data_IF_245376533648
#
_entry.id   IF_245376533648
#
_cell.length_a   1.000
_cell.length_b   1.000
_cell.length_c   1.000
_cell.angle_alpha   90.00
_cell.angle_beta   90.00
_cell.angle_gamma   90.00
#
_symmetry.space_group_name_H-M   'P 1'
#
loop_
_entity.id
_entity.type
_entity.pdbx_description
1 polymer ?
#
# COMPACT_ATOMS: atom_id res chain seq x y z
N UNK A 1 -33.35 9.01 -17.85
CA UNK A 1 -33.29 10.52 -18.29
C UNK A 1 -31.95 11.14 -16.94
N UNK A 2 -31.38 11.91 -17.47
CA UNK A 2 -30.42 12.72 -16.04
C UNK A 2 -30.37 14.53 -17.30
N UNK A 3 -29.96 14.78 -16.09
CA UNK A 3 -30.39 16.65 -16.18
C UNK A 3 -28.85 17.28 -15.95
N UNK A 4 -28.49 17.87 -16.76
CA UNK A 4 -27.19 18.40 -16.66
C UNK A 4 -27.20 19.77 -16.16
N UNK A 5 -26.16 20.01 -15.07
CA UNK A 5 -26.30 21.94 -14.59
C UNK A 5 -25.13 22.00 -14.88
N UNK A 6 -25.01 23.15 -15.58
CA UNK A 6 -23.12 23.45 -16.27
C UNK A 6 -23.40 24.59 -14.71
N UNK A 7 -22.04 24.62 -14.63
CA UNK A 7 -21.51 25.48 -14.19
C UNK A 7 -20.22 26.17 -15.02
N UNK A 8 -19.48 27.12 -14.70
CA UNK A 8 -18.36 27.85 -15.19
C UNK A 8 -17.10 26.69 -15.92
N UNK A 9 -17.01 26.17 -14.24
CA UNK A 9 -16.15 25.30 -14.16
C UNK A 9 -16.13 23.62 -14.27
N UNK A 10 -17.45 23.35 -14.07
CA UNK A 10 -17.77 22.31 -13.54
C UNK A 10 -19.24 21.74 -14.11
N UNK A 11 -19.70 20.27 -14.31
CA UNK A 11 -21.19 20.05 -14.52
C UNK A 11 -21.93 18.70 -13.78
N UNK A 12 -22.91 19.52 -12.78
CA UNK A 12 -23.25 18.39 -12.55
C UNK A 12 -24.42 17.43 -13.59
N UNK A 13 -24.44 16.19 -12.82
CA UNK A 13 -25.28 15.27 -13.42
C UNK A 13 -26.50 15.04 -12.70
N UNK A 14 -27.66 15.33 -12.69
CA UNK A 14 -28.65 15.17 -11.47
C UNK A 14 -29.86 14.15 -12.29
N UNK A 15 -29.95 12.81 -11.50
CA UNK A 15 -30.53 11.49 -11.84
C UNK A 15 -31.61 11.91 -11.03
N UNK A 16 -32.59 12.00 -11.35
CA UNK A 16 -33.75 11.86 -10.76
C UNK A 16 -34.37 9.98 -10.38
N UNK A 17 -34.44 9.63 -9.19
CA UNK A 17 -34.72 8.49 -8.89
C UNK A 17 -36.60 8.42 -8.00
N UNK A 18 -36.82 7.27 -8.21
CA UNK A 18 -37.51 6.65 -7.47
C UNK A 18 -37.40 5.90 -6.25
N UNK A 19 -38.12 6.29 -5.16
CA UNK A 19 -37.23 4.86 -3.82
C UNK A 19 -37.88 3.92 -3.76
N UNK A 20 -37.83 2.81 -3.62
CA UNK A 20 -38.92 1.66 -3.79
C UNK A 20 -37.82 0.81 -2.02
N UNK A 21 -38.80 0.41 -1.41
CA UNK A 21 -38.32 -0.64 -0.52
C UNK A 21 -38.51 -1.85 -0.62
N UNK A 22 -37.62 -2.77 -0.47
CA UNK A 22 -37.40 -4.02 -0.90
C UNK A 22 -36.86 -4.60 0.46
N UNK A 23 -37.68 -5.24 1.35
CA UNK A 23 -37.88 -5.31 2.67
C UNK A 23 -37.17 -4.34 3.49
N UNK A 24 -35.60 -5.05 4.39
CA UNK A 24 -34.98 -3.72 4.96
C UNK A 24 -34.29 -2.76 3.94
N UNK A 25 -34.02 -3.55 2.37
CA UNK A 25 -33.05 -2.68 1.28
C UNK A 25 -33.78 -1.38 0.84
N UNK A 26 -33.16 -0.43 0.84
CA UNK A 26 -34.05 0.75 0.25
C UNK A 26 -33.43 0.80 -1.41
N UNK A 27 -34.16 0.45 -2.24
CA UNK A 27 -33.67 0.87 -3.80
C UNK A 27 -34.10 1.93 -4.35
N UNK A 28 -33.11 2.36 -5.32
CA UNK A 28 -34.17 3.54 -6.36
C UNK A 28 -33.85 2.96 -8.08
N UNK A 29 -35.22 3.61 -8.03
CA UNK A 29 -35.63 3.12 -9.93
C UNK A 29 -35.38 4.45 -10.66
N UNK A 30 -34.87 4.23 -11.79
CA UNK A 30 -34.62 5.75 -12.70
C UNK A 30 -35.25 4.77 -14.39
N UNK A 31 -35.91 5.95 -14.60
CA UNK A 31 -36.53 5.45 -15.83
C UNK A 31 -35.56 5.43 -17.23
N UNK A 32 -35.53 3.81 -17.93
CA UNK A 32 -34.26 3.35 -18.58
C UNK A 32 -35.27 4.09 -20.47
N UNK A 33 -35.34 5.36 -20.73
CA UNK A 33 -35.98 5.67 -21.66
C UNK A 33 -36.02 4.97 -23.07
N UNK A 34 -34.69 3.99 -22.83
CA UNK A 34 -34.07 3.29 -24.48
C UNK A 34 -35.13 2.47 -24.54
N UNK A 35 -35.30 1.81 -23.19
CA UNK A 35 -36.30 0.26 -23.17
C UNK A 35 -37.43 0.39 -22.46
N UNK A 36 -38.31 1.25 -22.45
CA UNK A 36 -39.38 1.55 -21.94
C UNK A 36 -39.96 0.87 -20.83
N UNK A 37 -38.51 1.11 -19.95
CA UNK A 37 -38.47 0.31 -18.54
C UNK A 37 -37.67 0.92 -17.52
N UNK A 38 -37.63 0.51 -15.98
CA UNK A 38 -36.87 0.79 -15.37
C UNK A 38 -35.76 0.30 -14.66
N UNK A 39 -34.49 0.76 -14.24
CA UNK A 39 -33.32 0.01 -13.54
C UNK A 39 -33.30 0.61 -12.29
N UNK A 40 -32.71 -0.53 -12.09
CA UNK A 40 -32.37 -0.05 -9.94
C UNK A 40 -31.34 -0.14 -9.96
N UNK A 41 -30.54 1.21 -8.93
CA UNK A 41 -29.59 1.24 -8.94
C UNK A 41 -29.82 1.67 -6.96
N UNK A 42 -28.38 1.54 -6.54
CA UNK A 42 -28.02 0.94 -4.82
C UNK A 42 -26.84 1.53 -4.45
N UNK A 43 -27.24 3.03 -4.79
CA UNK A 43 -25.84 4.28 -4.46
C UNK A 43 -25.69 4.31 -2.88
N UNK A 44 -26.62 4.09 -2.21
CA UNK A 44 -26.39 4.05 -0.48
C UNK A 44 -25.49 2.80 -0.24
N UNK A 45 -25.78 1.73 -0.79
CA UNK A 45 -25.04 0.41 -0.16
C UNK A 45 -23.62 0.39 -0.48
N UNK A 46 -23.38 0.91 -2.28
CA UNK A 46 -21.88 1.20 -2.53
C UNK A 46 -20.89 2.02 -1.63
N UNK A 47 -21.98 3.34 -1.14
CA UNK A 47 -21.62 4.38 -0.09
C UNK A 47 -21.37 3.60 0.96
N UNK A 48 -21.97 2.95 1.84
CA UNK A 48 -21.60 2.35 2.85
C UNK A 48 -20.84 0.91 2.94
N UNK A 49 -20.41 0.41 1.99
CA UNK A 49 -19.47 -0.11 1.66
C UNK A 49 -17.89 0.48 1.69
N UNK A 50 -17.94 1.17 1.20
CA UNK A 50 -16.97 2.46 0.64
C UNK A 50 -16.64 3.00 2.08
N UNK A 51 -17.43 3.54 3.11
CA UNK A 51 -17.34 4.04 4.35
C UNK A 51 -16.51 3.39 5.11
N UNK A 52 -17.08 1.55 4.94
CA UNK A 52 -16.58 0.58 6.18
C UNK A 52 -15.35 0.35 5.59
N UNK A 53 -14.96 0.17 4.68
CA UNK A 53 -14.04 0.05 3.83
C UNK A 53 -13.04 0.87 4.33
N UNK A 54 -12.81 2.37 4.36
CA UNK A 54 -12.13 3.24 4.87
C UNK A 54 -11.84 3.15 6.23
N UNK A 55 -12.80 2.54 7.26
CA UNK A 55 -12.55 3.04 8.49
C UNK A 55 -11.56 1.38 9.06
N UNK A 56 -11.52 0.61 8.21
CA UNK A 56 -11.07 -0.80 8.33
C UNK A 56 -9.86 -0.25 7.79
N UNK A 57 -9.56 0.21 6.60
CA UNK A 57 -8.16 -0.16 5.88
C UNK A 57 -7.81 1.41 5.66
N UNK A 58 -8.06 2.13 6.12
CA UNK A 58 -7.80 3.56 5.88
C UNK A 58 -7.73 4.43 4.20
N UNK A 59 -7.42 5.13 4.31
CA UNK A 59 -7.38 6.07 3.03
C UNK A 59 -7.53 5.54 1.34
N UNK A 60 -6.33 4.26 1.75
CA UNK A 60 -5.68 3.97 0.35
C UNK A 60 -6.61 3.68 -0.30
N UNK A 61 -7.72 3.34 -0.31
CA UNK A 61 -9.02 3.18 -1.53
C UNK A 61 -9.08 4.46 -2.20
N UNK A 62 -9.86 5.62 -1.43
CA UNK A 62 -9.95 7.00 -1.93
C UNK A 62 -9.48 6.96 -2.91
N UNK A 63 -7.86 7.21 -2.53
CA UNK A 63 -6.80 7.82 -2.56
C UNK A 63 -6.14 7.15 -4.48
N UNK A 64 -5.98 5.91 -4.07
CA UNK A 64 -5.93 4.56 -5.15
C UNK A 64 -6.77 5.31 -6.40
N UNK A 65 -7.95 5.51 -6.07
CA UNK A 65 -9.02 5.09 -6.67
C UNK A 65 -9.18 7.06 -7.62
N UNK A 66 -8.67 7.85 -7.01
CA UNK A 66 -8.34 9.03 -7.50
C UNK A 66 -7.41 9.44 -8.56
N UNK A 67 -6.21 8.20 -8.28
CA UNK A 67 -5.05 8.23 -8.88
C UNK A 67 -5.65 7.37 -10.49
N UNK A 68 -6.31 6.64 -10.27
CA UNK A 68 -6.89 5.55 -11.34
C UNK A 68 -7.73 6.41 -12.28
N UNK A 69 -8.67 7.14 -11.60
CA UNK A 69 -9.12 8.37 -12.67
C UNK A 69 -8.45 9.88 -13.55
N UNK A 70 -7.11 9.66 -13.11
CA UNK A 70 -6.67 10.57 -13.59
C UNK A 70 -5.47 9.60 -14.32
N UNK A 71 -5.30 8.64 -14.04
CA UNK A 71 -4.80 7.53 -15.27
C UNK A 71 -5.54 7.46 -16.35
N UNK A 72 -6.56 7.18 -16.26
CA UNK A 72 -7.96 6.56 -17.52
C UNK A 72 -8.23 7.86 -18.58
N UNK A 73 -8.07 9.08 -17.49
CA UNK A 73 -8.35 10.13 -18.40
C UNK A 73 -7.40 10.94 -19.31
N UNK A 74 -6.03 10.76 -18.87
CA UNK A 74 -4.98 11.11 -19.06
C UNK A 74 -4.29 10.04 -20.43
N UNK A 75 -4.84 8.23 -20.62
CA UNK A 75 -4.53 7.98 -21.55
C UNK A 75 -6.37 7.59 -22.25
N UNK A 76 -6.98 7.84 -22.33
CA UNK A 76 -8.46 8.08 -22.61
C UNK A 76 -9.22 6.21 -22.88
N UNK A 77 -9.12 5.98 -21.13
CA UNK A 77 -10.15 4.88 -21.11
C UNK A 77 -11.19 4.69 -20.75
N UNK A 78 -11.86 3.92 -21.79
CA UNK A 78 -13.29 4.00 -21.01
C UNK A 78 -13.78 3.39 -20.40
N UNK A 79 -13.43 3.75 -18.83
CA UNK A 79 -13.53 2.89 -17.53
C UNK A 79 -14.64 3.80 -16.65
N UNK A 80 -15.57 3.38 -16.28
CA UNK A 80 -16.30 4.00 -15.50
C UNK A 80 -15.97 4.04 -13.78
N UNK A 81 -16.48 5.53 -13.04
CA UNK A 81 -15.87 5.83 -11.73
C UNK A 81 -16.43 4.66 -10.81
N UNK A 82 -17.44 3.72 -10.67
CA UNK A 82 -17.93 2.80 -10.19
C UNK A 82 -17.11 1.24 -10.30
N UNK A 83 -16.71 1.24 -11.83
CA UNK A 83 -15.60 -0.18 -12.04
C UNK A 83 -14.42 0.47 -11.52
N UNK A 84 -13.59 1.60 -11.32
CA UNK A 84 -12.87 1.87 -10.88
C UNK A 84 -12.77 1.78 -9.10
N UNK A 85 -13.71 2.09 -8.48
CA UNK A 85 -13.86 1.77 -7.21
C UNK A 85 -13.98 0.51 -7.31
N UNK A 86 -14.46 -0.54 -7.67
CA UNK A 86 -15.10 -1.76 -6.96
C UNK A 86 -13.65 -2.72 -7.64
N UNK A 87 -12.96 -2.29 -8.43
CA UNK A 87 -11.59 -3.06 -8.94
C UNK A 87 -10.19 -2.43 -7.65
N UNK A 88 -10.36 -1.03 -7.37
CA UNK A 88 -9.79 -0.70 -6.46
C UNK A 88 -9.78 -1.52 -5.31
N UNK A 89 -11.27 -1.62 -4.78
CA UNK A 89 -11.46 -2.38 -3.40
C UNK A 89 -11.37 -3.79 -3.52
N UNK A 90 -11.49 -4.55 -4.55
CA UNK A 90 -10.77 -6.33 -4.60
C UNK A 90 -9.47 -6.17 -4.98
N UNK A 91 -8.71 -5.45 -5.25
CA UNK A 91 -7.17 -5.62 -5.38
C UNK A 91 -6.93 -5.19 -3.68
N UNK A 92 -7.19 -4.27 -3.05
CA UNK A 92 -7.34 -3.64 -1.76
C UNK A 92 -7.37 -4.80 -0.67
N UNK A 93 -8.22 -5.54 -0.68
CA UNK A 93 -9.20 -6.64 0.20
C UNK A 93 -8.10 -7.94 -0.22
N UNK A 94 -7.56 -8.10 -1.20
CA UNK A 94 -6.24 -9.10 -1.22
C UNK A 94 -5.37 -8.78 -0.86
N UNK A 95 -4.88 -7.51 -1.00
CA UNK A 95 -3.47 -6.77 -0.52
C UNK A 95 -3.34 -5.26 1.01
N UNK A 96 -3.49 -6.11 2.54
CA UNK A 96 -3.82 -5.72 3.32
C UNK A 96 -2.76 -5.18 3.36
N UNK A 97 -1.42 -5.31 2.55
CA UNK A 97 0.23 -4.82 3.28
C UNK A 97 -0.35 -2.93 2.80
N UNK A 98 -1.13 -2.89 1.96
CA UNK A 98 -1.23 -1.59 1.39
C UNK A 98 -2.61 -0.93 2.33
N UNK A 99 -3.12 -1.47 3.69
CA UNK A 99 -3.49 -0.94 4.70
C UNK A 99 -3.14 0.51 5.68
N UNK A 100 -3.77 1.36 5.34
CA UNK A 100 -3.39 2.61 6.06
C UNK A 100 -2.42 3.21 5.22
N UNK A 101 -1.94 3.30 4.08
CA UNK A 101 -0.55 3.18 3.41
C UNK A 101 -0.60 4.83 3.36
N UNK A 102 0.83 5.31 3.85
CA UNK A 102 1.02 7.00 3.80
C UNK A 102 1.71 6.40 2.48
N UNK A 103 1.96 7.94 1.64
CA UNK A 103 1.90 8.66 0.01
C UNK A 103 3.37 7.96 -0.24
N UNK A 104 4.25 7.63 0.59
CA UNK A 104 5.70 7.20 -0.12
C UNK A 104 5.54 5.80 -0.63
N UNK A 105 4.43 4.67 -0.47
CA UNK A 105 4.20 3.43 -1.23
C UNK A 105 3.35 3.70 -2.29
N UNK A 106 3.04 4.66 -3.07
CA UNK A 106 2.20 4.77 -3.75
C UNK A 106 2.58 4.75 -4.90
N UNK A 107 4.01 5.05 -5.23
CA UNK A 107 4.86 4.24 -6.35
C UNK A 107 4.48 3.02 -6.48
N UNK A 108 4.70 1.98 -5.87
CA UNK A 108 4.62 0.45 -5.77
C UNK A 108 2.78 -0.07 -5.96
N UNK A 109 1.98 0.68 -4.68
CA UNK A 109 0.87 0.73 -4.53
C UNK A 109 0.28 0.53 -6.23
N UNK A 110 0.93 2.19 -6.91
CA UNK A 110 0.36 2.25 -8.41
C UNK A 110 1.20 1.27 -9.45
N UNK A 111 2.36 0.31 -9.04
CA UNK A 111 2.97 -0.66 -9.89
C UNK A 111 2.02 -2.34 -10.03
N UNK A 112 1.60 -2.19 -8.71
CA UNK A 112 1.01 -3.48 -8.37
C UNK A 112 -0.19 -3.56 -8.94
N UNK A 113 -1.00 -2.12 -8.28
CA UNK A 113 -2.75 -2.08 -8.94
C UNK A 113 -2.47 -2.23 -10.37
N UNK A 114 -1.28 -1.70 -11.10
CA UNK A 114 -1.82 -1.81 -12.91
C UNK A 114 -1.09 -3.07 -13.08
N UNK A 115 -0.38 -3.85 -12.58
CA UNK A 115 -0.26 -5.66 -12.67
C UNK A 115 -1.44 -6.39 -12.14
N UNK A 116 -2.24 -5.89 -11.00
CA UNK A 116 -3.31 -6.32 -10.95
C UNK A 116 -4.75 -6.34 -12.13
N UNK A 117 -4.94 -5.16 -12.62
CA UNK A 117 -5.23 -4.48 -13.94
C UNK A 117 -5.03 -5.42 -14.95
N UNK A 118 -3.72 -5.71 -15.54
CA UNK A 118 -2.97 -6.32 -16.59
C UNK A 118 -3.60 -7.93 -17.00
N UNK A 119 -3.65 -8.60 -15.49
CA UNK A 119 -3.85 -9.49 -15.38
C UNK A 119 -5.42 -10.38 -15.04
N UNK A 120 -6.47 -8.84 -14.88
CA UNK A 120 -7.67 -9.05 -14.75
C UNK A 120 -8.13 -10.08 -16.39
N UNK A 121 -9.35 -10.81 -16.02
CA UNK A 121 -9.70 -11.80 -16.88
C UNK A 121 -10.65 -10.66 -18.14
N UNK A 122 -10.68 -11.11 -19.42
CA UNK A 122 -11.76 -9.44 -20.23
C UNK A 122 -12.97 -10.55 -19.95
N UNK A 123 -13.61 -9.83 -19.29
CA UNK A 123 -15.02 -9.79 -19.10
C UNK A 123 -15.76 -8.58 -19.21
N UNK A 124 -17.28 -9.19 -19.51
CA UNK A 124 -18.35 -7.58 -19.80
C UNK A 124 -18.73 -6.66 -18.51
N UNK A 125 -19.04 -7.18 -17.42
CA UNK A 125 -19.51 -6.39 -16.33
C UNK A 125 -18.24 -7.39 -15.04
N UNK A 126 -18.38 -6.56 -13.89
CA UNK A 126 -17.95 -6.85 -12.56
C UNK A 126 -19.04 -7.05 -11.72
N UNK A 127 -19.05 -7.22 -10.52
CA UNK A 127 -20.30 -6.93 -9.38
C UNK A 127 -19.87 -5.60 -8.27
N UNK A 128 -20.47 -4.82 -8.58
CA UNK A 128 -20.04 -2.93 -7.51
C UNK A 128 -19.79 -3.68 -5.93
N UNK A 129 -19.01 -3.09 -5.25
CA UNK A 129 -18.95 -3.03 -4.00
C UNK A 129 -20.38 -2.74 -3.23
N UNK A 130 -19.80 -3.27 -2.73
CA UNK A 130 -21.53 -3.24 -1.75
C UNK A 130 -22.92 -3.68 -2.28
N UNK A 131 -23.19 -3.21 -2.92
CA UNK A 131 -24.23 -3.57 -4.14
C UNK A 131 -24.63 -4.48 -5.04
N UNK A 132 -23.60 -5.51 -5.32
CA UNK A 132 -23.64 -6.36 -6.32
C UNK A 132 -24.27 -6.29 -7.55
N UNK A 133 -24.20 -5.04 -7.80
CA UNK A 133 -25.28 -4.72 -9.20
C UNK A 133 -23.85 -4.70 -10.27
N UNK A 134 -24.55 -5.22 -11.44
CA UNK A 134 -23.73 -5.12 -12.45
C UNK A 134 -23.17 -4.41 -12.91
N UNK A 135 -21.86 -3.86 -13.12
CA UNK A 135 -21.22 -2.78 -13.85
C UNK A 135 -20.74 -3.30 -14.94
N UNK A 136 -20.87 -2.66 -15.98
CA UNK A 136 -20.50 -2.85 -17.14
C UNK A 136 -18.72 -2.15 -17.77
N UNK A 137 -18.52 -3.39 -18.47
CA UNK A 137 -17.10 -2.86 -19.18
C UNK A 137 -17.54 -2.37 -20.30
N UNK A 138 -17.54 -1.03 -20.34
CA UNK A 138 -16.64 -0.34 -21.89
C UNK A 138 -16.56 -0.54 -23.02
N UNK A 139 -15.21 -0.63 -22.42
CA UNK A 139 -13.62 -1.06 -23.32
C UNK A 139 -12.50 -1.78 -22.65
N UNK A 140 -12.41 -2.84 -23.33
CA UNK A 140 -10.87 -3.65 -22.58
C UNK A 140 -9.83 -2.72 -21.91
N UNK A 141 -9.47 -2.84 -20.86
CA UNK A 141 -8.39 -2.11 -19.74
C UNK A 141 -7.23 -2.45 -19.98
N UNK A 142 -6.94 -3.74 -19.65
CA UNK A 142 -5.85 -4.70 -19.98
C UNK A 142 -4.67 -4.45 -20.51
N UNK A 143 -5.18 -3.82 -21.58
CA UNK A 143 -3.57 -3.33 -22.99
C UNK A 143 -3.01 -2.06 -22.22
N UNK A 144 -3.99 -1.34 -21.94
CA UNK A 144 -3.38 -0.25 -20.96
C UNK A 144 -2.97 -0.10 -20.02
N UNK A 145 -3.14 -0.95 -18.91
CA UNK A 145 -2.49 -1.33 -17.52
C UNK A 145 -1.33 -1.64 -17.75
N UNK A 146 -1.37 -2.94 -18.79
CA UNK A 146 0.09 -3.38 -18.98
C UNK A 146 1.05 -2.03 -19.24
N UNK A 147 0.59 -1.28 -20.50
CA UNK A 147 1.64 -0.19 -20.34
C UNK A 147 1.84 0.51 -19.40
N UNK A 148 0.95 0.97 -18.36
CA UNK A 148 0.95 1.59 -17.47
C UNK A 148 1.83 0.67 -16.74
N UNK A 149 1.87 -0.20 -16.48
CA UNK A 149 2.80 -1.56 -15.26
C UNK A 149 3.75 -1.10 -16.25
N UNK A 150 4.30 -1.59 -16.85
CA UNK A 150 5.92 -1.65 -17.48
C UNK A 150 6.11 0.12 -17.19
N UNK A 151 5.63 1.21 -17.74
CA UNK A 151 6.12 2.42 -17.04
C UNK A 151 6.48 2.58 -15.60
N UNK A 152 5.31 2.28 -14.88
CA UNK A 152 5.69 2.31 -13.80
C UNK A 152 7.14 1.45 -13.02
N UNK A 153 7.36 0.25 -13.99
CA UNK A 153 8.81 -0.09 -13.50
C UNK A 153 9.84 0.94 -14.01
N UNK A 154 9.50 1.45 -15.18
CA UNK A 154 10.86 2.32 -15.00
C UNK A 154 10.96 3.69 -14.53
N UNK A 155 9.76 3.99 -14.15
CA UNK A 155 9.70 5.21 -13.14
C UNK A 155 10.09 4.94 -12.39
N UNK A 156 10.23 3.59 -11.04
CA UNK A 156 10.47 3.01 -9.87
C UNK A 156 12.10 2.97 -9.65
N UNK A 157 12.67 2.23 -10.94
CA UNK A 157 14.24 2.20 -11.47
C UNK A 157 14.35 3.50 -11.86
N UNK A 158 14.34 4.33 -12.16
CA UNK A 158 14.69 5.83 -12.60
C UNK A 158 15.50 6.32 -11.41
N UNK A 159 16.56 6.35 -11.21
CA UNK A 159 17.73 7.26 -9.84
C UNK A 159 17.40 8.88 -10.65
N UNK A 160 17.48 9.59 -11.77
CA UNK A 160 17.22 10.80 -12.04
C UNK A 160 15.28 11.32 -11.85
N UNK A 161 15.40 12.14 -10.63
CA UNK A 161 14.01 12.40 -10.24
C UNK A 161 13.48 13.07 -11.34
N UNK A 162 14.04 14.16 -11.76
CA UNK A 162 13.10 14.32 -13.42
C UNK A 162 12.75 13.93 -14.35
N UNK A 163 13.35 12.73 -14.95
CA UNK A 163 13.36 11.72 -15.78
C UNK A 163 11.77 10.88 -14.45
N UNK A 164 12.34 10.26 -13.61
CA UNK A 164 11.62 9.79 -12.78
C UNK A 164 9.78 10.76 -12.76
N UNK A 165 9.34 11.49 -12.32
CA UNK A 165 8.35 12.75 -12.61
C UNK A 165 8.05 12.42 -13.99
N UNK A 166 8.64 12.57 -15.01
CA UNK A 166 8.58 12.70 -16.24
C UNK A 166 7.32 11.63 -16.90
N UNK A 167 8.10 10.56 -16.39
CA UNK A 167 7.33 8.92 -16.55
C UNK A 167 6.13 8.68 -15.65
N UNK A 168 5.64 9.12 -14.53
CA UNK A 168 4.97 9.02 -13.81
C UNK A 168 3.94 10.13 -14.53
N UNK A 169 4.39 11.44 -15.31
CA UNK A 169 3.59 11.99 -15.94
C UNK A 169 3.12 11.81 -16.84
N UNK A 170 3.82 10.71 -17.88
CA UNK A 170 3.20 9.62 -18.44
C UNK A 170 1.79 8.85 -18.37
N UNK A 171 1.94 8.41 -17.00
CA UNK A 171 0.94 7.92 -16.60
C UNK A 171 -0.44 8.30 -16.32
N UNK A 172 0.16 9.08 -15.13
CA UNK A 172 -1.34 10.08 -14.75
C UNK A 172 -1.59 11.31 -15.26
N UNK A 173 -0.63 11.92 -16.01
CA UNK A 173 -0.85 13.38 -16.97
C UNK A 173 -0.38 14.34 -16.32
N UNK A 174 -0.75 15.52 -17.01
CA UNK A 174 0.09 17.23 -16.30
C UNK A 174 -0.32 17.42 -15.01
N UNK A 175 -1.46 16.44 -14.12
CA UNK A 175 -1.73 16.86 -13.09
C UNK A 175 -0.44 16.16 -11.87
N UNK A 176 -0.16 15.11 -12.27
CA UNK A 176 1.30 14.78 -11.57
C UNK A 176 2.23 15.77 -11.34
N UNK A 177 2.40 16.13 -10.28
CA UNK A 177 3.82 17.47 -9.90
C UNK A 177 5.12 17.53 -10.70
N UNK A 178 5.50 18.18 -11.58
CA UNK A 178 6.49 18.34 -12.70
C UNK A 178 7.88 18.33 -11.28
N UNK A 179 8.82 17.82 -11.65
CA UNK A 179 9.90 18.21 -11.07
C UNK A 179 10.11 19.28 -11.61
N UNK A 180 10.84 20.31 -10.45
CA UNK A 180 11.55 21.67 -10.70
C UNK A 180 12.26 21.55 -10.31
N UNK A 181 13.41 22.89 -11.71
CA UNK A 181 14.80 22.78 -11.09
C UNK A 181 15.10 23.43 -9.25
N UNK A 182 14.07 24.38 -9.28
CA UNK A 182 13.78 25.05 -7.82
C UNK A 182 13.24 23.80 -6.86
N UNK A 183 12.85 22.93 -6.87
CA UNK A 183 12.68 21.36 -6.17
C UNK A 183 14.38 20.60 -6.00
N UNK A 184 14.97 20.72 -6.88
CA UNK A 184 16.00 20.00 -6.74
C UNK A 184 17.22 20.63 -5.94
N UNK A 185 17.08 22.36 -6.46
CA UNK A 185 17.95 23.24 -5.70
C UNK A 185 17.10 23.81 -4.05
N UNK A 186 15.81 23.66 -3.96
CA UNK A 186 15.42 23.30 -2.39
C UNK A 186 16.11 22.06 -1.66
N UNK A 187 15.99 21.09 -2.46
CA UNK A 187 16.54 19.61 -1.77
C UNK A 187 18.21 20.00 -1.61
N UNK A 188 18.90 20.41 -2.57
CA UNK A 188 20.23 20.65 -2.06
C UNK A 188 20.17 21.72 -0.93
N UNK A 189 19.34 22.72 -1.03
CA UNK A 189 19.23 23.29 0.54
C UNK A 189 18.52 22.99 1.46
N UNK A 190 17.57 22.19 1.34
CA UNK A 190 16.81 20.86 2.00
C UNK A 190 17.56 19.67 2.09
N UNK A 191 18.61 19.73 2.42
CA UNK A 191 19.41 18.55 2.73
C UNK A 191 19.35 18.68 4.32
N UNK A 192 18.73 19.63 4.49
CA UNK A 192 18.80 19.80 6.29
C UNK A 192 16.79 20.34 6.00
N UNK A 193 16.38 19.05 5.10
CA UNK A 193 14.22 18.72 5.69
C UNK A 193 15.01 17.77 6.79
N UNK A 194 15.22 18.24 7.81
CA UNK A 194 15.03 17.57 9.04
C UNK A 194 13.65 16.01 8.92
N UNK A 195 14.21 15.12 8.28
CA UNK A 195 14.21 14.08 8.36
C UNK A 195 14.67 13.54 10.16
N UNK A 196 13.34 13.22 10.78
CA UNK A 196 12.92 13.02 11.94
C UNK A 196 13.15 11.64 12.05
N UNK A 197 14.76 11.48 12.55
CA UNK A 197 15.27 10.26 13.05
C UNK A 197 15.08 9.58 14.18
N UNK A 198 13.89 8.67 14.30
CA UNK A 198 13.02 8.69 15.79
C UNK A 198 14.25 7.10 16.11
N UNK A 199 15.24 7.14 15.97
CA UNK A 199 16.09 6.10 16.38
C UNK A 199 15.82 6.21 17.99
N UNK A 200 16.16 5.04 18.48
CA UNK A 200 16.19 5.12 20.15
C UNK A 200 17.31 3.93 20.34
N UNK A 201 18.12 4.37 21.76
CA UNK A 201 18.94 3.20 22.24
C UNK A 201 18.27 2.42 23.11
N UNK A 202 18.07 1.15 23.61
CA UNK A 202 17.95 0.01 24.14
C UNK A 202 18.85 0.96 25.69
N UNK A 203 19.33 1.18 26.02
CA UNK A 203 20.46 1.31 26.77
C UNK A 203 19.95 2.77 27.49
N UNK A 204 19.20 3.76 27.02
CA UNK A 204 18.50 4.65 27.37
C UNK A 204 16.89 4.54 27.69
N UNK A 205 16.45 3.21 27.32
CA UNK A 205 14.95 3.27 28.19
C UNK A 205 15.53 2.02 29.32
N UNK A 206 16.65 1.15 29.19
CA UNK A 206 16.67 0.17 30.32
C UNK A 206 18.15 -0.70 30.43
N UNK A 207 17.57 -0.54 31.47
CA UNK A 207 19.17 -0.78 32.36
C UNK A 207 20.07 -2.28 31.34
N UNK A 208 21.26 -2.81 30.73
CA UNK A 208 21.32 -3.70 30.08
C UNK A 208 22.69 -4.48 31.00
N UNK A 209 22.65 -5.39 31.19
CA UNK A 209 23.12 -7.10 31.95
C UNK A 209 22.94 -8.07 30.89
N UNK A 210 24.24 -7.84 29.92
CA UNK A 210 23.70 -9.23 28.93
C UNK A 210 24.58 -10.70 29.85
N UNK A 211 23.72 -11.54 30.13
CA UNK A 211 24.08 -12.81 30.77
C UNK A 211 23.67 -14.12 30.03
N UNK A 212 23.00 -13.99 28.77
CA UNK A 212 22.17 -15.05 28.25
C UNK A 212 22.55 -14.75 26.78
N UNK A 213 22.02 -15.57 26.01
CA UNK A 213 22.52 -15.64 24.39
C UNK A 213 20.89 -15.67 23.99
N UNK A 214 20.91 -15.05 22.86
CA UNK A 214 19.72 -14.32 21.51
C UNK A 214 20.33 -15.03 20.54
N UNK A 215 19.55 -16.02 19.68
CA UNK A 215 20.08 -15.86 18.06
C UNK A 215 18.70 -15.62 17.41
N UNK A 216 18.83 -14.52 16.51
CA UNK A 216 17.54 -14.06 15.77
C UNK A 216 18.14 -14.43 14.27
N UNK A 217 16.81 -14.85 13.33
CA UNK A 217 16.75 -14.99 12.19
C UNK A 217 15.23 -14.45 11.76
N UNK A 218 14.98 -15.21 10.73
CA UNK A 218 14.03 -14.34 9.94
C UNK A 218 13.51 -15.53 8.98
N UNK A 219 12.22 -15.72 8.98
CA UNK A 219 11.57 -16.72 7.97
C UNK A 219 11.14 -15.48 7.01
N UNK A 220 11.53 -15.82 5.88
CA UNK A 220 10.97 -15.01 4.56
C UNK A 220 10.24 -15.90 3.79
N UNK A 221 8.89 -15.13 3.53
CA UNK A 221 7.55 -15.57 2.82
C UNK A 221 7.20 -15.18 2.03
N UNK A 222 6.96 -15.63 1.01
CA UNK A 222 6.00 -15.08 -0.33
C UNK A 222 4.64 -16.21 -0.65
N UNK A 223 3.46 -15.29 -0.74
CA UNK A 223 2.17 -15.84 -0.63
C UNK A 223 1.74 -16.71 0.19
N UNK A 224 2.46 -16.31 1.58
CA UNK A 224 1.97 -16.92 3.02
C UNK A 224 2.72 -18.47 2.86
N UNK A 225 4.07 -18.51 2.10
CA UNK A 225 4.99 -19.53 2.25
C UNK A 225 5.83 -19.53 2.47
N UNK A 226 6.58 -20.20 3.30
CA UNK A 226 7.91 -19.86 3.75
C UNK A 226 9.23 -20.14 2.39
N UNK A 227 9.86 -20.04 1.75
CA UNK A 227 11.08 -19.60 1.08
C UNK A 227 12.42 -19.98 1.26
N UNK A 228 12.94 -19.12 2.81
CA UNK A 228 13.96 -19.85 3.11
C UNK A 228 13.84 -19.30 4.83
N UNK A 229 15.24 -19.12 5.52
CA UNK A 229 15.60 -18.86 6.62
C UNK A 229 16.66 -17.31 5.60
N UNK A 230 16.46 -16.48 6.21
CA UNK A 230 17.05 -15.53 5.93
C UNK A 230 18.51 -15.63 6.35
N UNK A 231 19.44 -16.30 7.15
CA UNK A 231 20.43 -16.52 7.47
C UNK A 231 20.91 -17.29 6.27
N UNK A 232 20.11 -18.06 5.47
CA UNK A 232 20.55 -18.93 4.66
C UNK A 232 20.87 -17.84 3.00
N UNK A 233 19.90 -17.54 3.02
CA UNK A 233 19.77 -16.31 1.77
C UNK A 233 21.27 -15.61 2.13
N UNK A 234 21.21 -14.99 2.87
CA UNK A 234 22.50 -14.23 3.16
C UNK A 234 24.07 -15.32 2.88
N UNK A 235 24.18 -16.71 3.57
CA UNK A 235 24.92 -16.94 3.88
C UNK A 235 25.54 -17.68 2.12
N UNK A 236 24.44 -17.39 1.35
CA UNK A 236 24.21 -17.90 0.16
C UNK A 236 24.87 -16.44 -1.26
N UNK A 237 24.99 -15.60 -0.61
CA UNK A 237 25.47 -14.51 -1.16
C UNK A 237 24.61 -13.37 -1.63
N UNK A 238 23.09 -14.11 -1.78
CA UNK A 238 22.14 -13.35 -2.02
C UNK A 238 21.34 -12.23 -1.17
N UNK A 239 20.56 -11.18 -1.63
CA UNK A 239 19.44 -10.40 -1.20
C UNK A 239 18.45 -10.70 -0.73
N UNK A 240 17.70 -10.44 0.03
CA UNK A 240 15.75 -10.36 0.42
C UNK A 240 15.66 -9.59 -1.14
N UNK A 241 14.44 -9.99 -1.91
CA UNK A 241 13.73 -9.36 -2.97
C UNK A 241 12.57 -8.88 -2.18
N UNK A 242 12.24 -7.66 -2.69
CA UNK A 242 11.02 -6.75 -2.34
C UNK A 242 9.53 -7.72 -2.62
N UNK A 243 8.61 -7.12 -1.74
CA UNK A 243 7.90 -7.80 -1.79
C UNK A 243 7.42 -9.27 -1.00
N UNK A 244 8.15 -9.75 0.20
CA UNK A 244 8.29 -10.50 0.80
C UNK A 244 8.06 -10.50 2.29
N UNK A 245 7.22 -11.37 2.98
CA UNK A 245 7.29 -10.92 4.29
C UNK A 245 8.03 -11.88 5.16
N UNK A 246 8.30 -10.91 6.08
CA UNK A 246 9.42 -11.47 7.22
C UNK A 246 9.10 -11.63 8.66
N UNK A 247 9.32 -12.51 8.76
CA UNK A 247 8.56 -12.92 10.19
C UNK A 247 9.73 -13.55 11.05
N UNK A 248 9.92 -12.68 11.85
CA UNK A 248 11.65 -12.94 12.66
C UNK A 248 10.96 -13.24 13.94
N UNK A 249 12.15 -14.54 13.98
CA UNK A 249 12.06 -15.64 15.32
C UNK A 249 13.28 -15.15 16.02
N UNK A 250 12.92 -15.78 17.19
CA UNK A 250 14.36 -15.26 18.34
C UNK A 250 14.71 -16.75 19.24
N UNK A 251 15.15 -17.37 18.92
CA UNK A 251 16.06 -18.44 20.28
C UNK A 251 16.56 -17.76 21.46
N UNK A 252 16.30 -18.28 22.75
CA UNK A 252 16.80 -17.76 23.86
C UNK A 252 17.18 -19.27 24.99
N UNK A 253 18.32 -19.03 25.51
CA UNK A 253 18.34 -20.05 26.38
C UNK A 253 18.08 -18.72 27.97
N UNK A 254 17.59 -17.54 28.01
CA UNK A 254 16.51 -17.08 29.34
C UNK A 254 15.13 -17.42 29.35
N UNK A 255 15.85 -18.04 30.64
CA UNK A 255 14.51 -18.72 31.55
C UNK A 255 13.01 -17.72 31.35
N UNK A 256 12.24 -18.66 31.43
CA UNK A 256 10.73 -17.69 31.59
C UNK A 256 10.65 -16.96 32.53
N UNK A 257 9.49 -16.23 32.90
CA UNK A 257 9.16 -15.05 32.11
C UNK A 257 10.18 -14.23 31.45
N UNK A 258 9.58 -13.20 30.67
CA UNK A 258 10.35 -12.80 29.76
C UNK A 258 9.62 -11.93 28.66
N UNK A 259 10.08 -10.68 28.03
CA UNK A 259 9.58 -9.76 27.40
C UNK A 259 10.55 -9.87 26.33
N UNK A 260 9.95 -9.51 25.00
CA UNK A 260 10.57 -9.11 23.71
C UNK A 260 10.59 -7.79 23.00
N UNK A 261 11.46 -7.57 22.93
CA UNK A 261 11.38 -5.70 22.35
C UNK A 261 11.77 -5.85 21.29
N UNK A 262 11.77 -5.02 19.77
CA UNK A 262 12.47 -4.86 18.94
C UNK A 262 12.73 -3.35 18.44
N UNK A 263 13.85 -4.10 17.64
CA UNK A 263 14.20 -2.58 16.89
C UNK A 263 14.17 -2.54 15.86
N UNK A 264 13.44 -2.38 14.09
CA UNK A 264 13.32 -2.36 12.90
C UNK A 264 13.90 -0.81 12.57
N UNK A 265 15.35 -0.88 11.98
CA UNK A 265 15.90 0.13 11.30
C UNK A 265 16.10 0.14 9.88
N UNK A 266 15.40 1.18 9.28
CA UNK A 266 15.56 1.06 7.73
C UNK A 266 16.62 2.29 7.57
N UNK A 267 17.80 1.55 6.50
CA UNK A 267 18.80 2.69 6.38
C UNK A 267 18.68 2.89 4.66
N UNK A 268 19.79 3.94 4.75
CA UNK A 268 19.62 4.27 3.14
C UNK A 268 18.90 5.39 2.71
N UNK A 269 19.36 5.81 1.51
CA UNK A 269 19.30 6.83 0.97
C UNK A 269 17.60 6.77 0.52
N UNK A 270 16.80 5.56 0.30
CA UNK A 270 15.87 5.62 -0.32
C UNK A 270 14.65 5.68 0.98
N UNK A 271 15.33 4.79 2.33
CA UNK A 271 14.69 5.07 3.89
C UNK A 271 14.24 6.49 4.40
N UNK A 272 15.60 7.32 3.75
CA UNK A 272 15.53 9.05 4.22
C UNK A 272 14.46 9.76 3.35
N UNK A 273 14.57 9.33 1.47
CA UNK A 273 13.35 9.65 1.04
C UNK A 273 11.96 9.36 0.86
N UNK A 274 11.85 8.44 1.76
CA UNK A 274 10.67 7.98 1.93
C UNK A 274 10.00 8.18 3.79
N UNK A 275 11.19 9.06 4.49
CA UNK A 275 11.11 9.50 5.44
C UNK A 275 10.48 8.38 6.50
N UNK A 276 11.10 6.97 6.62
CA UNK A 276 10.58 5.89 6.93
C UNK A 276 11.76 5.39 7.84
N UNK A 277 12.81 5.75 8.49
CA UNK A 277 13.85 5.54 8.86
C UNK A 277 13.73 4.48 9.96
N UNK A 278 12.70 4.97 10.64
CA UNK A 278 12.23 3.90 12.06
C UNK A 278 13.31 3.68 12.80
N UNK A 279 13.48 3.52 13.55
CA UNK A 279 14.21 3.01 15.08
C UNK A 279 14.05 2.97 16.45
N UNK A 280 12.35 3.30 16.60
CA UNK A 280 11.71 3.07 17.47
C UNK A 280 12.13 1.82 18.56
N UNK A 281 12.08 1.52 19.42
CA UNK A 281 12.11 0.41 20.70
C UNK A 281 10.69 0.01 20.77
N UNK A 282 10.07 -1.65 19.97
CA UNK A 282 8.44 -1.56 20.36
C UNK A 282 8.55 -3.15 20.49
N UNK A 283 7.10 -3.20 20.61
CA UNK A 283 6.83 -4.42 21.10
C UNK A 283 6.49 -5.23 19.68
N UNK A 284 6.25 -6.50 20.24
CA UNK A 284 6.06 -7.45 19.16
C UNK A 284 4.56 -7.29 18.54
N UNK A 285 4.46 -7.78 16.81
CA UNK A 285 2.91 -7.44 16.79
C UNK A 285 2.22 -8.85 16.44
N UNK A 286 2.80 -9.86 16.58
CA UNK A 286 2.26 -11.16 17.08
C UNK A 286 1.91 -11.54 17.93
N UNK A 287 0.72 -12.36 18.30
CA UNK A 287 0.21 -13.37 19.42
C UNK A 287 1.24 -14.07 19.88
N UNK A 288 1.22 -13.94 21.45
CA UNK A 288 2.70 -14.68 22.27
C UNK A 288 3.68 -13.76 22.57
N UNK A 289 3.61 -12.25 21.79
CA UNK A 289 4.92 -11.71 22.10
C UNK A 289 6.49 -11.97 21.59
N UNK A 290 6.25 -12.78 21.09
CA UNK A 290 7.54 -13.56 20.49
C UNK A 290 8.55 -13.38 19.53
N UNK A 291 7.87 -12.82 18.35
CA UNK A 291 7.95 -12.87 16.98
C UNK A 291 7.27 -11.33 16.42
N UNK A 292 8.71 -10.71 15.26
CA UNK A 292 7.80 -10.03 14.76
C UNK A 292 7.63 -10.06 13.34
N UNK A 293 6.74 -9.41 12.80
CA UNK A 293 6.16 -9.64 11.30
C UNK A 293 6.92 -7.69 10.88
N UNK A 294 7.61 -7.90 9.71
CA UNK A 294 7.44 -6.97 8.79
C UNK A 294 7.06 -7.50 6.92
N UNK A 295 7.67 -6.25 6.12
CA UNK A 295 7.45 -6.14 4.78
C UNK A 295 8.51 -5.85 4.06
N UNK A 296 9.35 -6.89 3.51
CA UNK A 296 10.06 -6.46 2.52
C UNK A 296 10.05 -4.74 1.40
N UNK A 297 9.96 -3.94 1.83
CA UNK A 297 8.84 -2.82 0.42
C UNK A 297 9.99 -2.20 -0.16
N UNK A 298 11.20 -2.32 -0.15
CA UNK A 298 12.34 -1.20 -0.57
C UNK A 298 14.06 -1.66 -0.30
N UNK A 299 14.64 -1.06 -1.25
CA UNK A 299 15.93 -1.31 -1.60
C UNK A 299 16.44 -0.35 0.13
N UNK A 300 17.64 -1.16 0.36
CA UNK A 300 18.05 -0.94 1.30
C UNK A 300 19.18 -1.89 2.19
N UNK A 301 20.11 -1.58 3.24
CA UNK A 301 20.59 -2.05 3.97
C UNK A 301 20.27 -2.01 5.24
N UNK A 302 18.81 -2.42 5.58
CA UNK A 302 17.95 -2.05 6.36
C UNK A 302 18.83 -3.49 7.90
N UNK A 303 18.29 -3.28 9.09
CA UNK A 303 18.72 -4.17 9.97
C UNK A 303 17.29 -4.43 11.27
N UNK A 304 17.17 -5.41 11.89
CA UNK A 304 16.49 -5.41 12.95
C UNK A 304 17.01 -5.88 14.01
N UNK A 305 17.06 -5.60 15.13
CA UNK A 305 17.58 -5.70 16.54
C UNK A 305 16.22 -6.55 17.26
N UNK A 306 16.77 -7.73 18.41
CA UNK A 306 15.95 -8.29 19.61
C UNK A 306 16.73 -7.81 20.66
N UNK A 307 15.86 -7.79 21.73
CA UNK A 307 16.18 -7.77 23.27
C UNK A 307 15.34 -8.58 24.31
N UNK A 308 16.09 -8.89 24.56
CA UNK A 308 15.42 -10.34 25.85
C UNK A 308 15.26 -9.12 27.31
N UNK A 309 14.33 -8.57 28.17
CA UNK A 309 13.89 -7.88 28.97
C UNK A 309 13.11 -8.53 29.64
N UNK A 310 14.25 -9.00 30.63
CA UNK A 310 13.80 -9.83 32.18
C UNK A 310 13.96 -8.89 33.21
N UNK A 311 12.86 -9.16 34.19
CA UNK A 311 13.12 -8.26 35.48
C UNK A 311 13.55 -6.70 35.68
N UNK A 312 13.16 -6.22 34.29
CA UNK A 312 13.61 -4.84 33.93
C UNK A 312 14.99 -4.16 33.40
N UNK A 313 15.95 -5.55 33.05
CA UNK A 313 16.89 -5.51 32.46
C UNK A 313 17.12 -6.29 31.16
N UNK A 314 17.60 -5.71 30.13
CA UNK A 314 17.99 -6.38 28.97
C UNK A 314 19.22 -7.27 29.64
N UNK A 315 18.84 -8.54 29.29
CA UNK A 315 19.30 -9.90 29.68
C UNK A 315 20.34 -10.46 28.38
N UNK A 316 19.78 -10.22 27.16
CA UNK A 316 20.15 -10.78 25.71
C UNK A 316 19.87 -9.93 24.70
N UNK A 317 20.73 -9.69 23.62
CA UNK A 317 20.12 -9.33 22.01
C UNK A 317 20.94 -9.82 21.43
N UNK A 318 20.24 -9.29 20.16
CA UNK A 318 20.77 -9.93 19.02
C UNK A 318 20.57 -8.82 17.64
N UNK A 319 21.32 -9.00 16.59
CA UNK A 319 20.75 -8.39 15.45
C UNK A 319 21.11 -9.18 14.30
N UNK A 320 20.10 -8.99 13.24
CA UNK A 320 20.37 -9.37 11.72
C UNK A 320 20.11 -8.23 10.82
N UNK A 321 21.14 -8.45 9.70
CA UNK A 321 20.91 -7.30 8.66
C UNK A 321 19.58 -8.10 8.15
N UNK A 322 19.35 -7.30 6.96
CA UNK A 322 17.68 -7.87 5.95
C UNK A 322 18.42 -6.37 5.10
N UNK A 323 19.56 -6.94 4.30
CA UNK A 323 19.42 -6.07 3.01
C UNK A 323 18.64 -6.63 1.66
N UNK A 324 17.89 -5.85 1.35
CA UNK A 324 16.91 -5.71 0.32
C UNK A 324 17.29 -4.92 -0.78
N UNK A 325 16.93 -5.90 -2.17
CA UNK A 325 16.92 -5.48 -3.66
C UNK A 325 15.54 -5.44 -4.67
#
# INVERSE_FOLDING_TARGET
>A
MVVDVFFTDFKFEVQPVFEEQDGDDTNYKFPDTKHDSYRITKPKQEQAEMTTFRQEHGNTHRLLSKMMRSWKNNVGQAIGGLLIDTLTHRFLSEHPEYDHAGTLVFDELSRDFFEFLKNEPKQDHYQALGSGQDVKVKKPFQAKAKKAYNKSLEAIDELDEVKRNDLWREIFGQQFPKATTALSESREFSSTVSYTDPEQFIEDLYPVDIRYNVTLDCEVKRNGFREAMLSHILASGQRVSRVRSLEFVQTTDVPQPFDVKWKVRNVGDEAKRRNCLRGEIIDSNRKGGMARYESADFHGPHYVECYILKDGIIVARDRINVPIE
#
